data_IF_630328150516
#
_entry.id   IF_630328150516
#
_cell.length_a   1.000
_cell.length_b   1.000
_cell.length_c   1.000
_cell.angle_alpha   90.00
_cell.angle_beta   90.00
_cell.angle_gamma   90.00
#
_symmetry.space_group_name_H-M   'P 1'
#
loop_
_entity.id
_entity.type
_entity.pdbx_description
1 polymer ?
#
# COMPACT_ATOMS: atom_id res chain seq x y z
N UNK A 1 13.17 11.07 -45.97
CA UNK A 1 13.20 11.93 -44.62
C UNK A 1 13.25 11.16 -43.79
N UNK A 2 14.56 10.78 -42.75
CA UNK A 2 14.27 9.95 -41.98
C UNK A 2 13.70 11.21 -40.51
N UNK A 3 13.13 10.69 -39.72
CA UNK A 3 13.06 11.30 -38.44
C UNK A 3 14.13 11.08 -37.34
N UNK A 4 14.51 11.69 -36.80
CA UNK A 4 15.94 11.85 -36.08
C UNK A 4 14.74 11.42 -34.62
N UNK A 5 14.99 10.62 -34.04
CA UNK A 5 14.57 10.41 -32.59
C UNK A 5 15.36 11.25 -31.54
N UNK A 6 14.35 11.99 -31.49
CA UNK A 6 15.07 13.01 -29.96
C UNK A 6 14.89 11.97 -28.93
N UNK A 7 16.21 11.22 -28.92
CA UNK A 7 16.45 10.41 -26.86
C UNK A 7 16.58 11.80 -26.07
N UNK A 8 15.52 12.15 -25.95
CA UNK A 8 15.33 12.88 -24.50
C UNK A 8 15.60 12.56 -23.29
N UNK A 9 16.86 12.18 -22.91
CA UNK A 9 17.11 11.67 -21.41
C UNK A 9 15.95 12.87 -20.82
N UNK A 10 15.13 12.49 -20.34
CA UNK A 10 14.16 13.03 -19.26
C UNK A 10 14.84 12.59 -18.11
N UNK A 11 15.04 13.83 -17.68
CA UNK A 11 15.49 13.83 -16.18
C UNK A 11 14.48 13.10 -15.22
N UNK A 12 14.35 11.92 -14.43
CA UNK A 12 13.96 11.16 -13.74
C UNK A 12 13.77 11.98 -12.07
N UNK A 13 13.07 12.91 -12.54
CA UNK A 13 12.61 13.60 -11.35
C UNK A 13 10.66 13.72 -11.41
N UNK A 14 10.07 13.03 -10.54
CA UNK A 14 8.48 13.00 -10.34
C UNK A 14 8.35 11.68 -11.04
N UNK A 15 6.78 11.59 -10.72
CA UNK A 15 5.90 10.62 -10.82
C UNK A 15 6.19 10.17 -12.36
N UNK A 16 6.47 8.10 -12.65
CA UNK A 16 6.19 8.12 -13.94
C UNK A 16 4.37 7.71 -14.17
N UNK A 17 3.65 7.56 -13.34
CA UNK A 17 2.58 7.13 -13.14
C UNK A 17 1.59 7.67 -11.67
N UNK A 18 0.55 7.66 -12.00
CA UNK A 18 -0.33 7.70 -10.74
C UNK A 18 -1.21 6.63 -10.45
N UNK A 19 -1.51 5.98 -9.49
CA UNK A 19 -2.45 4.85 -8.74
C UNK A 19 -3.96 5.35 -8.11
N UNK A 20 -4.55 5.42 -8.39
CA UNK A 20 -6.06 5.24 -8.14
C UNK A 20 -6.87 4.35 -7.41
N UNK A 21 -7.29 4.41 -6.55
CA UNK A 21 -8.08 2.48 -6.25
C UNK A 21 -10.14 3.46 -5.79
N UNK A 22 -10.59 2.86 -6.55
CA UNK A 22 -12.00 3.38 -6.68
C UNK A 22 -12.86 1.82 -6.20
N UNK A 23 -13.48 2.33 -5.08
CA UNK A 23 -14.02 0.98 -4.42
C UNK A 23 -15.77 1.34 -4.29
N UNK A 24 -16.19 -0.02 -4.23
CA UNK A 24 -17.64 0.34 -4.68
C UNK A 24 -18.14 -0.47 -2.84
N UNK A 25 -19.50 -0.42 -2.46
CA UNK A 25 -19.57 -0.99 -1.27
C UNK A 25 -20.71 -2.32 -1.49
N UNK A 26 -19.73 -3.34 -0.69
CA UNK A 26 -20.31 -4.83 -0.85
C UNK A 26 -21.95 -4.63 -0.45
N UNK A 27 -22.72 -3.74 -0.46
CA UNK A 27 -24.39 -3.45 0.03
C UNK A 27 -24.93 -3.00 -1.33
N UNK A 28 -23.49 -2.64 -2.60
CA UNK A 28 -24.30 -1.93 -3.59
C UNK A 28 -24.77 -3.42 -4.86
N UNK A 29 -25.35 -3.62 -5.73
CA UNK A 29 -25.51 -4.39 -6.61
C UNK A 29 -24.90 -4.15 -8.22
N UNK A 30 -23.39 -3.99 -7.47
CA UNK A 30 -22.95 -3.45 -8.55
C UNK A 30 -22.01 -4.66 -9.42
N UNK A 31 -22.32 -5.04 -10.75
CA UNK A 31 -21.66 -6.19 -11.31
C UNK A 31 -20.05 -5.76 -11.37
N UNK A 32 -19.25 -6.57 -11.74
CA UNK A 32 -17.86 -6.02 -12.38
C UNK A 32 -17.58 -5.01 -13.55
N UNK A 33 -18.48 -5.69 -14.67
CA UNK A 33 -18.73 -4.54 -16.25
C UNK A 33 -19.21 -3.21 -15.94
N UNK A 34 -20.06 -3.52 -14.94
CA UNK A 34 -20.34 -1.58 -14.56
C UNK A 34 -19.47 -0.91 -13.84
N UNK A 35 -18.49 -1.92 -12.70
CA UNK A 35 -17.39 -1.09 -11.76
C UNK A 35 -16.48 -0.47 -12.98
N UNK A 36 -15.73 -1.64 -13.61
CA UNK A 36 -15.03 -1.36 -14.66
C UNK A 36 -15.57 -0.31 -15.91
N UNK A 37 -16.63 -0.01 -16.25
CA UNK A 37 -17.34 1.33 -16.79
C UNK A 37 -16.89 2.28 -16.31
N UNK A 38 -16.85 2.56 -15.19
CA UNK A 38 -17.28 3.49 -13.95
C UNK A 38 -15.70 4.49 -13.73
N UNK A 39 -14.94 3.01 -13.75
CA UNK A 39 -13.68 3.28 -13.26
C UNK A 39 -13.06 3.90 -14.77
N UNK A 40 -13.36 3.74 -15.87
CA UNK A 40 -12.78 4.16 -17.08
C UNK A 40 -13.31 5.76 -16.92
N UNK A 41 -14.67 6.05 -16.76
CA UNK A 41 -15.63 7.15 -17.00
C UNK A 41 -14.83 8.58 -15.94
N UNK A 42 -14.64 7.62 -14.86
CA UNK A 42 -13.30 8.23 -13.97
C UNK A 42 -12.17 8.36 -14.43
N UNK A 43 -11.62 7.62 -15.34
CA UNK A 43 -10.24 8.17 -15.64
C UNK A 43 -10.42 9.14 -16.74
N UNK A 44 -11.45 8.82 -17.83
CA UNK A 44 -11.25 10.07 -18.87
C UNK A 44 -11.98 11.25 -18.27
N UNK A 45 -12.81 11.36 -17.66
CA UNK A 45 -12.80 13.12 -17.09
C UNK A 45 -12.22 13.43 -16.00
N UNK A 46 -11.01 12.90 -15.52
CA UNK A 46 -10.11 13.26 -14.67
C UNK A 46 -8.78 13.77 -15.52
N UNK A 47 -8.57 13.30 -16.35
CA UNK A 47 -7.52 13.20 -17.20
C UNK A 47 -7.69 14.66 -18.55
N UNK A 48 -9.54 14.42 -18.33
CA UNK A 48 -9.62 15.42 -19.76
C UNK A 48 -9.43 14.86 -21.30
N UNK A 49 -9.57 13.32 -20.84
CA UNK A 49 -8.80 12.46 -21.57
C UNK A 49 -7.48 12.85 -22.95
N UNK A 50 -6.55 12.80 -22.02
CA UNK A 50 -5.70 13.57 -22.82
C UNK A 50 -4.61 12.46 -22.43
N UNK A 51 -4.87 11.38 -21.28
CA UNK A 51 -3.56 10.85 -20.70
C UNK A 51 -3.87 9.18 -21.02
N UNK A 52 -2.76 8.53 -21.13
CA UNK A 52 -3.20 7.20 -21.40
C UNK A 52 -3.22 6.51 -19.74
N UNK A 53 -4.24 5.66 -19.81
CA UNK A 53 -4.53 4.81 -18.53
C UNK A 53 -5.26 3.85 -18.89
N UNK A 54 -4.59 2.35 -17.51
CA UNK A 54 -5.29 1.35 -17.38
C UNK A 54 -6.00 1.21 -16.14
N UNK A 55 -7.37 0.60 -16.44
CA UNK A 55 -8.32 -0.26 -15.90
C UNK A 55 -8.25 -1.26 -15.11
N UNK A 56 -7.94 -2.12 -13.84
CA UNK A 56 -8.17 -3.45 -13.80
C UNK A 56 -9.09 -3.41 -12.93
N UNK A 57 -10.62 -4.00 -12.78
CA UNK A 57 -11.47 -4.31 -11.84
C UNK A 57 -11.11 -6.00 -11.24
N UNK A 58 -11.12 -5.90 -9.84
CA UNK A 58 -11.09 -6.79 -8.63
C UNK A 58 -11.95 -7.05 -8.25
N UNK A 59 -12.15 -9.08 -8.41
CA UNK A 59 -13.51 -9.00 -7.85
C UNK A 59 -13.14 -10.26 -6.53
N UNK A 60 -13.21 -9.50 -5.59
CA UNK A 60 -13.10 -9.88 -3.98
C UNK A 60 -14.00 -10.46 -3.48
N UNK A 61 -13.56 -11.27 -2.36
CA UNK A 61 -15.04 -11.87 -1.80
C UNK A 61 -16.00 -10.53 -1.14
N UNK A 62 -14.63 -9.53 -0.75
CA UNK A 62 -15.68 -8.52 -0.04
C UNK A 62 -15.95 -7.07 -0.66
N UNK A 63 -15.36 -6.82 -1.60
CA UNK A 63 -15.70 -5.73 -2.14
C UNK A 63 -15.22 -5.86 -3.83
N UNK A 64 -16.20 -5.01 -4.93
CA UNK A 64 -15.46 -5.06 -6.07
C UNK A 64 -14.61 -3.22 -6.25
N UNK A 65 -13.38 -3.57 -6.59
CA UNK A 65 -13.00 -2.08 -7.29
C UNK A 65 -11.53 -2.15 -7.87
N UNK A 66 -11.70 -1.12 -8.29
CA UNK A 66 -11.17 -0.91 -9.31
C UNK A 66 -9.62 -0.24 -8.80
N UNK A 67 -8.46 -0.46 -9.97
CA UNK A 67 -7.01 -0.36 -9.93
C UNK A 67 -7.34 0.68 -11.25
N UNK A 68 -6.69 1.89 -10.98
CA UNK A 68 -6.72 2.84 -12.24
C UNK A 68 -4.90 3.75 -12.12
N UNK A 69 -4.31 3.09 -13.15
CA UNK A 69 -2.96 3.56 -13.52
C UNK A 69 -3.08 4.54 -14.86
N UNK A 70 -2.86 6.07 -14.42
CA UNK A 70 -2.89 6.78 -15.30
C UNK A 70 -1.69 7.20 -15.56
N UNK A 71 -0.84 7.47 -17.08
CA UNK A 71 0.52 7.96 -17.20
C UNK A 71 0.22 9.27 -16.74
N UNK A 72 1.68 9.33 -16.16
CA UNK A 72 2.22 10.70 -15.69
C UNK A 72 2.28 12.04 -16.91
N UNK A 73 2.52 11.44 -18.38
CA UNK A 73 2.94 12.37 -19.34
C UNK A 73 1.59 12.69 -20.33
N UNK A 74 0.95 13.36 -20.75
CA UNK A 74 -0.04 13.63 -21.59
C UNK A 74 0.50 13.36 -22.49
N UNK A 75 -0.24 12.08 -23.82
CA UNK A 75 -0.10 11.97 -24.82
C UNK A 75 -0.06 13.17 -25.92
N UNK A 76 -1.11 14.16 -25.55
CA UNK A 76 -1.72 15.00 -27.06
C UNK A 76 -0.70 16.18 -26.25
N UNK A 77 -0.08 16.64 -25.11
CA UNK A 77 0.92 17.77 -25.19
C UNK A 77 2.08 17.58 -24.56
N UNK A 78 2.19 16.24 -24.27
CA UNK A 78 3.22 15.50 -23.61
C UNK A 78 3.78 16.52 -22.41
N UNK A 79 2.32 17.14 -21.10
CA UNK A 79 3.12 17.60 -20.56
C UNK A 79 2.69 16.82 -19.24
N UNK A 80 3.38 16.88 -17.88
CA UNK A 80 2.72 16.00 -17.16
C UNK A 80 1.57 16.83 -15.75
N UNK A 81 1.02 15.71 -15.80
CA UNK A 81 -0.12 16.03 -15.13
C UNK A 81 0.16 16.51 -13.82
N UNK A 82 -0.22 17.86 -13.72
CA UNK A 82 -0.10 18.72 -12.03
C UNK A 82 -1.40 18.53 -11.22
N UNK A 83 -0.80 17.76 -10.13
CA UNK A 83 -1.56 17.23 -9.33
C UNK A 83 -1.09 17.98 -7.89
N UNK A 84 -2.15 18.41 -7.34
CA UNK A 84 -1.87 19.35 -5.81
C UNK A 84 -2.83 18.41 -4.69
N UNK A 85 -2.20 17.63 -4.12
CA UNK A 85 -2.70 16.58 -3.16
C UNK A 85 -3.93 16.58 -2.24
N UNK A 86 -4.36 17.88 -2.06
CA UNK A 86 -5.66 17.99 -1.41
C UNK A 86 -6.73 18.20 -2.21
N UNK A 87 -6.01 19.23 -3.66
CA UNK A 87 -7.18 19.89 -4.71
C UNK A 87 -7.83 18.57 -5.58
N UNK A 88 -6.21 17.56 -5.61
CA UNK A 88 -6.68 16.71 -6.92
C UNK A 88 -7.54 15.68 -5.99
N UNK A 89 -7.11 15.70 -4.86
CA UNK A 89 -7.95 13.96 -4.08
C UNK A 89 -9.55 14.29 -4.06
N UNK A 90 -9.81 15.89 -3.79
CA UNK A 90 -10.91 16.24 -4.26
C UNK A 90 -12.03 16.23 -5.16
N UNK A 91 -11.10 16.97 -6.26
CA UNK A 91 -11.57 16.37 -7.71
C UNK A 91 -11.86 15.16 -8.18
N UNK A 92 -11.00 14.10 -7.35
CA UNK A 92 -11.40 12.53 -8.16
C UNK A 92 -12.62 12.40 -7.20
N UNK A 93 -12.36 12.21 -6.01
CA UNK A 93 -13.76 12.32 -5.47
C UNK A 93 -15.43 12.91 -6.19
N UNK A 94 -15.56 14.03 -5.97
CA UNK A 94 -16.40 14.49 -7.07
C UNK A 94 -17.03 14.30 -7.73
N UNK A 95 -16.26 13.28 -8.60
CA UNK A 95 -16.19 13.22 -9.84
C UNK A 95 -16.61 11.33 -9.84
N UNK A 96 -16.34 10.83 -8.98
CA UNK A 96 -16.38 9.63 -8.51
C UNK A 96 -17.55 9.01 -8.07
N UNK A 97 -18.45 10.29 -6.87
CA UNK A 97 -19.33 10.04 -6.23
C UNK A 97 -20.85 10.63 -6.99
N UNK A 98 -20.02 11.47 -8.37
CA UNK A 98 -21.41 12.08 -8.92
C UNK A 98 -21.70 10.69 -9.83
N UNK A 99 -20.68 10.22 -10.29
CA UNK A 99 -20.80 9.14 -11.43
C UNK A 99 -21.42 7.74 -10.53
N UNK A 100 -21.52 7.59 -9.14
CA UNK A 100 -21.91 6.25 -8.88
C UNK A 100 -23.10 6.83 -8.31
N UNK A 101 -23.58 7.94 -7.73
CA UNK A 101 -24.99 8.56 -7.71
C UNK A 101 -25.56 8.53 -9.22
N UNK A 102 -25.41 8.79 -9.88
CA UNK A 102 -26.13 8.59 -11.61
C UNK A 102 -26.05 7.00 -11.78
N UNK A 103 -25.40 6.28 -11.22
CA UNK A 103 -25.39 4.93 -11.68
C UNK A 103 -26.09 4.27 -10.16
N UNK A 104 -26.70 4.98 -9.74
CA UNK A 104 -27.63 4.64 -7.84
C UNK A 104 -26.76 3.12 -7.35
N UNK A 105 -25.95 3.85 -7.19
CA UNK A 105 -24.85 3.01 -6.10
C UNK A 105 -24.41 4.06 -4.82
N UNK A 106 -23.96 3.90 -3.69
CA UNK A 106 -23.77 4.58 -2.87
C UNK A 106 -22.44 5.15 -2.53
N UNK A 107 -22.56 6.53 -2.11
CA UNK A 107 -21.36 7.43 -1.83
C UNK A 107 -21.50 7.81 -0.37
N UNK A 108 -20.34 7.78 0.27
CA UNK A 108 -19.90 8.33 1.37
C UNK A 108 -20.37 9.74 1.57
N UNK A 109 -21.25 9.74 2.50
CA UNK A 109 -21.55 10.92 2.67
C UNK A 109 -20.72 12.06 3.34
N UNK A 110 -20.18 11.50 4.33
CA UNK A 110 -19.25 12.18 5.43
C UNK A 110 -17.71 11.73 5.47
N UNK A 111 -17.09 11.74 4.60
CA UNK A 111 -16.26 10.67 4.59
C UNK A 111 -15.15 11.66 5.41
N UNK A 112 -14.72 10.36 6.72
CA UNK A 112 -13.89 10.79 7.37
C UNK A 112 -12.47 12.17 6.90
N UNK A 113 -12.27 13.38 7.53
CA UNK A 113 -10.86 13.88 7.17
C UNK A 113 -10.05 12.99 6.56
N UNK A 114 -9.57 13.40 5.06
CA UNK A 114 -8.10 12.95 4.93
C UNK A 114 -7.10 12.92 5.61
N UNK A 115 -7.26 13.26 6.83
CA UNK A 115 -6.39 13.11 7.73
C UNK A 115 -6.02 11.42 8.45
N UNK A 116 -6.76 10.84 8.58
CA UNK A 116 -6.29 9.14 9.02
C UNK A 116 -5.63 8.74 7.47
N UNK A 117 -4.78 9.30 7.46
CA UNK A 117 -3.45 9.03 5.93
C UNK A 117 -3.41 7.36 6.34
N UNK A 118 -2.77 6.90 5.16
CA UNK A 118 -2.37 5.74 4.94
C UNK A 118 -1.26 5.07 5.93
N UNK A 119 -0.66 5.74 6.77
CA UNK A 119 0.51 5.41 8.04
C UNK A 119 -0.70 5.40 9.13
N UNK A 120 -1.86 6.00 9.41
CA UNK A 120 -2.55 5.41 10.38
C UNK A 120 -3.26 4.17 10.14
N UNK A 121 -3.52 3.90 8.79
CA UNK A 121 -4.29 2.57 8.15
C UNK A 121 -3.31 1.57 8.41
N UNK A 122 -2.42 1.75 7.55
CA UNK A 122 -1.02 1.09 7.86
C UNK A 122 -0.76 0.37 9.46
N UNK A 123 -0.80 2.09 10.25
CA UNK A 123 -0.71 1.62 11.80
C UNK A 123 -1.50 0.71 12.36
N UNK A 124 -2.64 0.56 12.56
CA UNK A 124 -3.96 -0.24 12.53
C UNK A 124 -3.68 -1.79 11.84
N UNK A 125 -3.37 -1.76 10.73
CA UNK A 125 -3.32 -3.26 10.12
C UNK A 125 -1.39 -3.77 10.83
N UNK A 126 -1.14 -2.96 11.14
CA UNK A 126 0.19 -3.10 11.88
C UNK A 126 0.02 -3.45 13.03
N UNK A 127 -1.01 -3.31 13.51
CA UNK A 127 -1.37 -3.92 15.04
C UNK A 127 -1.95 -5.39 15.34
N UNK A 128 -2.29 -5.60 13.74
CA UNK A 128 -2.77 -7.01 13.56
C UNK A 128 -1.75 -7.85 12.61
N UNK A 129 -0.55 -7.55 12.07
CA UNK A 129 0.29 -7.71 11.81
C UNK A 129 1.39 -9.01 12.15
N UNK A 130 1.73 -9.86 11.32
CA UNK A 130 2.56 -11.31 12.12
C UNK A 130 3.70 -10.14 12.69
N UNK A 131 4.60 -9.16 11.81
CA UNK A 131 5.31 -7.98 12.58
C UNK A 131 5.45 -8.14 13.84
N UNK A 132 3.82 -7.71 14.39
CA UNK A 132 3.51 -6.80 15.72
C UNK A 132 3.65 -7.83 16.71
N UNK A 133 2.96 -9.16 16.74
CA UNK A 133 3.34 -10.55 17.03
C UNK A 133 4.40 -10.42 17.60
N UNK A 134 5.32 -11.07 16.64
CA UNK A 134 6.38 -11.43 16.90
C UNK A 134 7.27 -10.18 17.43
N UNK A 135 7.11 -9.08 17.47
CA UNK A 135 7.79 -7.85 18.27
C UNK A 135 7.09 -8.43 19.48
N UNK A 136 5.80 -8.50 20.11
CA UNK A 136 5.28 -8.44 21.28
C UNK A 136 6.21 -9.66 22.26
N UNK A 137 6.09 -10.82 21.23
CA UNK A 137 6.99 -12.62 21.89
C UNK A 137 8.30 -11.88 22.09
N UNK A 138 8.75 -11.19 21.04
CA UNK A 138 10.70 -10.90 21.17
C UNK A 138 10.81 -10.54 22.23
N UNK A 139 10.04 -8.79 22.87
CA UNK A 139 10.30 -8.39 23.72
C UNK A 139 9.99 -8.64 25.26
N UNK A 140 8.83 -10.13 25.16
CA UNK A 140 8.64 -10.57 26.43
C UNK A 140 9.75 -11.75 26.60
N UNK A 141 10.66 -12.09 25.57
CA UNK A 141 12.12 -13.17 25.74
C UNK A 141 13.23 -12.14 26.25
N UNK A 142 13.16 -10.95 25.67
CA UNK A 142 14.40 -10.45 25.94
C UNK A 142 14.31 -9.76 27.51
N UNK A 143 13.08 -9.75 28.22
CA UNK A 143 12.86 -8.89 29.54
C UNK A 143 13.14 -10.29 30.30
N UNK A 144 12.58 -11.51 29.93
CA UNK A 144 12.72 -12.59 31.04
C UNK A 144 13.75 -13.39 30.73
N UNK A 145 15.05 -13.21 29.42
CA UNK A 145 16.19 -14.29 29.12
C UNK A 145 17.35 -13.46 29.42
N UNK A 146 18.24 -13.66 30.53
CA UNK A 146 19.52 -13.29 30.74
C UNK A 146 20.85 -14.33 29.59
N UNK A 147 20.55 -14.73 28.92
CA UNK A 147 21.76 -15.18 27.52
C UNK A 147 21.07 -15.72 27.11
N UNK A 148 21.54 -15.88 25.71
CA UNK A 148 21.36 -16.25 24.51
C UNK A 148 20.61 -17.49 24.20
N UNK A 149 21.21 -18.30 25.12
CA UNK A 149 20.26 -19.85 24.81
C UNK A 149 18.97 -19.87 25.54
N UNK A 150 18.65 -19.51 26.60
CA UNK A 150 17.69 -19.18 26.77
C UNK A 150 16.65 -18.46 26.48
N UNK A 151 17.05 -17.33 25.44
CA UNK A 151 16.40 -16.58 24.34
C UNK A 151 16.31 -17.31 23.48
N UNK A 152 16.83 -18.05 22.50
CA UNK A 152 16.59 -19.33 21.96
C UNK A 152 15.30 -20.37 22.37
N UNK A 153 15.86 -20.93 23.26
CA UNK A 153 14.38 -21.51 24.18
C UNK A 153 13.23 -20.91 24.09
N UNK A 154 12.99 -19.81 24.81
CA UNK A 154 11.75 -19.14 24.87
C UNK A 154 11.49 -18.56 23.95
N UNK A 155 12.22 -18.12 22.77
CA UNK A 155 11.48 -17.59 21.68
C UNK A 155 10.70 -18.97 20.67
N UNK A 156 11.53 -20.51 20.81
CA UNK A 156 11.07 -21.26 20.10
C UNK A 156 10.14 -21.79 20.80
N UNK A 157 9.54 -22.10 22.25
CA UNK A 157 8.64 -22.17 22.91
C UNK A 157 7.41 -21.23 22.56
N UNK A 158 7.61 -19.78 22.08
CA UNK A 158 6.53 -19.33 22.01
C UNK A 158 6.25 -19.43 19.95
N UNK A 159 6.96 -20.24 19.30
CA UNK A 159 6.66 -20.68 18.09
C UNK A 159 7.52 -19.67 17.17
N UNK A 160 8.71 -19.00 17.33
CA UNK A 160 9.45 -18.39 16.65
C UNK A 160 10.99 -19.14 16.18
N UNK A 161 10.86 -19.78 15.32
CA UNK A 161 12.43 -20.14 14.81
C UNK A 161 13.57 -18.44 14.75
N UNK A 162 14.38 -18.62 15.86
CA UNK A 162 15.67 -17.76 15.33
C UNK A 162 16.40 -18.41 14.58
N UNK A 163 17.20 -17.59 13.59
CA UNK A 163 18.76 -17.92 12.78
C UNK A 163 18.91 -16.60 12.67
N UNK A 164 20.59 -16.57 12.88
CA UNK A 164 21.39 -15.49 12.41
C UNK A 164 22.25 -15.92 10.95
N UNK A 165 21.90 -14.95 10.23
CA UNK A 165 22.19 -14.83 8.98
C UNK A 165 23.36 -13.76 9.03
N UNK A 166 25.12 -14.11 9.05
CA UNK A 166 25.85 -12.80 9.09
C UNK A 166 25.79 -11.51 10.00
N UNK A 167 25.54 -10.51 10.20
CA UNK A 167 25.46 -9.85 11.20
C UNK A 167 23.89 -9.67 11.51
N UNK A 168 22.69 -9.94 10.73
CA UNK A 168 21.99 -9.77 11.06
C UNK A 168 21.11 -11.47 11.81
N UNK A 169 19.74 -10.98 12.53
CA UNK A 169 18.77 -12.06 12.85
C UNK A 169 17.79 -12.16 12.06
N UNK A 170 17.15 -13.23 12.15
CA UNK A 170 16.06 -13.67 11.12
C UNK A 170 15.26 -14.67 12.19
N UNK A 171 14.04 -14.22 11.82
CA UNK A 171 12.44 -14.79 12.96
C UNK A 171 11.60 -15.12 12.39
N UNK A 172 11.51 -16.43 12.04
CA UNK A 172 10.17 -17.22 11.01
C UNK A 172 9.25 -17.37 12.35
N UNK A 173 7.84 -16.87 12.43
CA UNK A 173 6.82 -17.32 12.84
C UNK A 173 6.45 -18.98 12.63
N UNK A 174 5.99 -19.47 13.44
CA UNK A 174 5.16 -20.61 13.09
C UNK A 174 4.01 -20.40 12.31
N UNK A 175 4.06 -21.26 11.22
CA UNK A 175 2.93 -21.57 9.96
C UNK A 175 3.35 -19.64 9.17
N UNK A 176 4.35 -19.35 9.07
CA UNK A 176 4.64 -18.03 8.08
C UNK A 176 5.39 -18.70 6.71
N UNK A 177 4.93 -18.48 5.92
CA UNK A 177 5.67 -18.65 4.74
C UNK A 177 7.50 -18.05 4.65
N UNK A 178 7.90 -17.05 5.35
CA UNK A 178 8.41 -15.88 5.47
C UNK A 178 9.21 -15.47 6.86
N UNK A 179 10.51 -15.53 7.16
CA UNK A 179 11.17 -15.06 7.81
C UNK A 179 11.02 -13.30 8.13
N UNK A 180 10.71 -12.72 9.17
CA UNK A 180 11.79 -11.31 9.37
C UNK A 180 12.66 -11.31 10.06
N UNK A 181 13.22 -10.12 9.04
CA UNK A 181 14.97 -9.42 9.47
C UNK A 181 14.99 -8.57 10.50
N UNK A 182 15.31 -8.73 11.79
CA UNK A 182 15.90 -7.94 13.19
C UNK A 182 15.55 -6.14 12.18
N UNK A 183 16.28 -5.66 11.07
CA UNK A 183 16.04 -3.91 10.67
C UNK A 183 14.49 -4.22 10.80
N UNK A 184 13.85 -5.10 10.23
CA UNK A 184 12.21 -4.99 9.53
C UNK A 184 11.16 -4.44 10.90
N UNK A 185 11.97 -5.39 12.01
CA UNK A 185 11.24 -5.48 13.69
C UNK A 185 11.37 -4.02 14.13
N UNK A 186 12.17 -3.22 13.88
CA UNK A 186 12.79 -2.53 14.53
C UNK A 186 11.90 -1.11 14.11
N UNK A 187 11.01 -0.19 15.11
CA UNK A 187 10.17 0.69 14.89
C UNK A 187 10.77 2.31 15.07
N UNK A 188 12.13 2.65 14.86
CA UNK A 188 13.05 3.46 14.85
C UNK A 188 14.58 3.11 15.06
N UNK A 189 15.39 4.09 14.05
CA UNK A 189 16.89 3.82 14.21
C UNK A 189 17.25 3.46 16.09
N UNK A 190 16.74 3.42 16.74
CA UNK A 190 17.21 2.83 18.21
C UNK A 190 17.25 1.73 18.42
N UNK A 191 17.06 0.93 17.92
CA UNK A 191 16.27 -0.60 18.23
C UNK A 191 16.32 -2.02 17.39
N UNK A 192 17.83 -2.15 17.22
CA UNK A 192 17.85 -3.34 16.20
C UNK A 192 17.42 -4.37 17.39
N UNK A 193 16.68 -5.45 17.04
CA UNK A 193 16.20 -6.73 17.97
C UNK A 193 17.13 -7.60 17.56
N UNK A 194 18.93 -7.41 17.59
CA UNK A 194 19.89 -8.08 17.70
C UNK A 194 19.98 -8.10 19.10
N UNK A 195 20.00 -10.00 19.23
CA UNK A 195 20.95 -10.10 20.82
C UNK A 195 22.29 -9.95 20.76
N UNK A 196 22.82 -9.06 21.28
CA UNK A 196 24.30 -8.49 21.90
C UNK A 196 24.26 -9.79 22.81
N UNK A 197 25.20 -10.95 22.56
CA UNK A 197 26.02 -11.48 23.83
C UNK A 197 27.28 -10.05 24.05
N UNK A 198 27.01 -9.62 25.25
CA UNK A 198 27.94 -8.94 25.98
C UNK A 198 28.63 -10.03 26.65
N UNK A 199 29.93 -9.46 25.67
CA UNK A 199 31.48 -10.70 25.62
C UNK A 199 32.43 -10.61 26.70
#
# INVERSE_FOLDING_TARGET
MARKSRNTSAKKQGNLAYHLIQSFSPDDAVTPERAHELGRKLAMEFTDGKFEFVVATHINKDSIHNHIIINAVSFYDYKKLRTVPYRTAHQIRSISDRLCMEAQLSVIKDPQQLGQLYPTYIQKKRITSNRTEVRKKLNFCLERTTNYAQFLQMSQELGISVCQRGKHMTYLPEGAGRAIRDTSLADTDKFTYTYQSDG
#
